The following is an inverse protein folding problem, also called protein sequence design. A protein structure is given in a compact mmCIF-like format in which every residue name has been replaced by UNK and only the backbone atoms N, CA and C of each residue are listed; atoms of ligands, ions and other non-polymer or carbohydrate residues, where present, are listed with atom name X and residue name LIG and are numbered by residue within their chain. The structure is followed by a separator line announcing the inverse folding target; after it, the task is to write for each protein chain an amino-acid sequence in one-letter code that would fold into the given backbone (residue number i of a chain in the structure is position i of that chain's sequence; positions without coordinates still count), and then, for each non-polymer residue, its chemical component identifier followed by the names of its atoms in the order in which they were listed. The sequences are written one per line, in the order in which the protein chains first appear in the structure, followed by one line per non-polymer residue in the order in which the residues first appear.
data_IF_096201050660
#
_entry.id   IF_096201050660
#
_cell.length_a   1.000
_cell.length_b   1.000
_cell.length_c   1.000
_cell.angle_alpha   90.00
_cell.angle_beta   90.00
_cell.angle_gamma   90.00
#
_symmetry.space_group_name_H-M   'P 1'
#
loop_
_entity.id
_entity.type
_entity.pdbx_description
1 polymer ?
#
# COMPACT_ATOMS: atom_id res chain seq x y z
N UNK A 1 -12.82 22.81 -5.39
CA UNK A 1 -13.72 21.70 -5.94
C UNK A 1 -13.07 20.25 -5.76
N UNK A 2 -13.37 19.50 -4.45
CA UNK A 2 -12.84 18.11 -3.90
C UNK A 2 -13.10 17.29 -5.38
N UNK A 3 -12.02 17.03 -5.70
CA UNK A 3 -12.36 15.43 -6.64
C UNK A 3 -12.82 14.70 -6.26
N UNK A 4 -14.59 14.10 -6.70
CA UNK A 4 -14.69 12.83 -6.26
C UNK A 4 -13.90 11.59 -5.95
N UNK A 5 -14.21 10.91 -4.49
CA UNK A 5 -13.39 9.85 -4.75
C UNK A 5 -13.85 8.68 -5.58
N UNK A 6 -12.64 7.88 -6.11
CA UNK A 6 -12.82 7.18 -7.30
C UNK A 6 -13.85 5.90 -6.38
N UNK A 7 -13.31 5.86 -5.62
CA UNK A 7 -13.48 4.27 -4.90
C UNK A 7 -15.37 4.96 -4.59
N UNK A 8 -15.82 5.27 -4.55
CA UNK A 8 -17.45 6.12 -4.30
C UNK A 8 -18.20 6.33 -6.33
N UNK A 9 -17.69 6.09 -7.43
CA UNK A 9 -18.36 5.97 -8.42
C UNK A 9 -18.59 4.84 -9.15
N UNK A 10 -19.70 4.60 -9.47
CA UNK A 10 -20.44 3.85 -10.24
C UNK A 10 -19.72 3.20 -11.31
N UNK A 11 -19.08 4.24 -12.46
CA UNK A 11 -18.10 3.65 -13.66
C UNK A 11 -16.87 3.94 -13.64
N UNK A 12 -15.82 3.09 -13.96
CA UNK A 12 -14.92 3.56 -14.36
C UNK A 12 -14.34 4.46 -15.34
N UNK A 13 -13.32 5.12 -15.16
CA UNK A 13 -12.50 6.19 -16.69
C UNK A 13 -11.00 5.33 -16.94
N UNK A 14 -11.01 5.69 -17.82
CA UNK A 14 -9.32 5.30 -18.30
C UNK A 14 -8.03 5.28 -17.77
N UNK A 15 -8.53 6.54 -16.73
CA UNK A 15 -7.65 7.43 -16.01
C UNK A 15 -7.53 6.26 -14.94
N UNK A 16 -8.26 5.05 -13.99
CA UNK A 16 -8.34 4.32 -13.21
C UNK A 16 -7.59 2.89 -13.56
N UNK A 17 -7.05 2.63 -14.86
CA UNK A 17 -6.26 2.12 -15.46
C UNK A 17 -4.86 1.97 -15.62
N UNK A 18 -4.32 3.47 -15.11
CA UNK A 18 -3.29 3.67 -15.25
C UNK A 18 -2.81 3.84 -13.38
N UNK A 19 -4.11 3.37 -12.53
CA UNK A 19 -3.70 2.76 -11.51
C UNK A 19 -3.42 1.50 -11.13
N UNK A 20 -4.10 0.76 -12.12
CA UNK A 20 -3.69 -0.75 -12.15
C UNK A 20 -2.38 -1.38 -12.09
N UNK A 21 -1.74 -0.09 -11.90
CA UNK A 21 -0.37 -1.23 -12.02
C UNK A 21 0.48 -0.47 -10.60
N UNK A 22 -0.21 -0.24 -9.46
CA UNK A 22 0.28 -0.62 -8.08
C UNK A 22 -0.34 -1.97 -7.59
N UNK A 23 0.65 -2.47 -6.87
CA UNK A 23 0.17 -3.41 -5.98
C UNK A 23 -0.87 -3.17 -5.24
N UNK A 24 -1.95 -4.15 -4.97
CA UNK A 24 -3.34 -3.90 -4.14
C UNK A 24 -2.82 -4.42 -2.83
N UNK A 25 -2.00 -5.29 -3.02
CA UNK A 25 -1.48 -6.62 -1.53
C UNK A 25 0.04 -6.31 -1.50
N UNK A 26 0.19 -6.45 -0.24
CA UNK A 26 1.44 -6.74 0.28
C UNK A 26 2.02 -7.77 -0.48
N UNK A 27 1.73 -8.48 -1.00
CA UNK A 27 2.05 -10.03 -1.67
C UNK A 27 2.31 -9.45 -3.73
N UNK A 28 1.84 -8.55 -3.42
CA UNK A 28 2.30 -8.38 -5.71
C UNK A 28 2.73 -7.76 -5.19
N UNK A 29 3.55 -6.62 -4.14
CA UNK A 29 4.84 -5.44 -4.25
C UNK A 29 5.80 -6.22 -4.92
N UNK A 30 6.95 -6.05 -5.84
CA UNK A 30 7.74 -6.62 -6.39
C UNK A 30 9.21 -6.27 -5.71
N UNK A 31 9.70 -6.99 -5.78
CA UNK A 31 11.14 -6.27 -4.50
C UNK A 31 10.65 -6.55 -3.33
N UNK A 32 11.96 -6.04 -2.79
CA UNK A 32 12.32 -5.27 -0.86
C UNK A 32 11.68 -6.83 -0.21
N UNK A 33 11.85 -8.02 -0.64
CA UNK A 33 11.45 -9.08 -0.01
C UNK A 33 11.66 -9.43 1.65
N UNK A 34 12.51 -8.49 2.40
CA UNK A 34 12.61 -8.50 4.28
C UNK A 34 12.19 -7.43 4.52
N UNK A 35 12.05 -6.13 3.73
CA UNK A 35 10.58 -4.71 4.11
C UNK A 35 9.32 -5.39 4.01
N UNK A 36 9.13 -6.48 3.15
CA UNK A 36 8.07 -7.02 2.88
C UNK A 36 7.54 -8.11 3.96
N UNK A 37 8.38 -8.69 4.18
CA UNK A 37 8.36 -9.75 5.44
C UNK A 37 8.47 -9.60 6.86
N UNK A 38 8.79 -8.08 7.00
CA UNK A 38 9.09 -7.28 8.27
C UNK A 38 7.66 -6.54 8.38
N UNK A 39 7.01 -6.16 7.57
CA UNK A 39 5.90 -5.04 7.88
C UNK A 39 4.79 -6.56 7.69
N UNK A 40 4.69 -7.35 6.82
CA UNK A 40 3.76 -8.85 7.11
C UNK A 40 3.93 -9.04 8.61
N UNK A 41 4.52 -9.12 9.65
CA UNK A 41 5.02 -9.75 10.98
C UNK A 41 4.12 -8.62 12.14
N UNK A 42 4.32 -7.20 11.43
CA UNK A 42 3.82 -6.06 12.21
C UNK A 42 2.66 -5.87 11.90
N UNK A 43 1.39 -5.64 10.44
CA UNK A 43 0.55 -6.38 10.10
C UNK A 43 -0.27 -7.04 10.90
N UNK A 44 -0.02 -8.61 10.63
CA UNK A 44 -0.50 -9.47 11.24
C UNK A 44 -0.62 -9.53 12.87
N UNK A 45 0.68 -9.01 13.56
CA UNK A 45 0.35 -8.80 14.91
C UNK A 45 -0.77 -7.47 15.46
N UNK A 46 -0.50 -6.30 15.00
CA UNK A 46 -1.70 -5.43 14.98
C UNK A 46 -3.00 -5.84 14.84
N UNK A 47 -3.69 -7.00 13.70
CA UNK A 47 -4.83 -7.63 13.54
C UNK A 47 -4.94 -8.60 14.62
N UNK A 48 -4.23 -9.15 15.03
CA UNK A 48 -4.04 -10.39 16.33
C UNK A 48 -4.45 -9.00 17.70
N UNK A 49 -4.26 -8.79 17.58
CA UNK A 49 -4.21 -7.38 19.34
C UNK A 49 -5.78 -6.93 18.73
N UNK A 50 -5.93 -6.42 17.47
CA UNK A 50 -7.27 -5.10 17.25
C UNK A 50 -7.40 -4.52 17.44
N UNK A 51 -5.71 -4.08 17.26
CA UNK A 51 -5.36 -2.35 17.68
C UNK A 51 -4.68 -1.69 16.66
N UNK A 52 -4.42 -0.41 16.13
CA UNK A 52 -3.59 0.14 15.30
C UNK A 52 -1.75 -0.54 15.37
N UNK A 53 -1.51 -0.50 14.02
CA UNK A 53 0.08 -0.68 13.39
C UNK A 53 0.76 0.09 14.41
N UNK A 54 1.90 0.09 15.15
CA UNK A 54 2.59 0.51 15.44
C UNK A 54 3.41 1.90 14.06
N UNK A 55 3.88 3.00 14.59
CA UNK A 55 4.26 4.07 14.04
C UNK A 55 5.91 3.23 13.06
N UNK A 56 5.88 3.57 11.84
CA UNK A 56 7.14 2.96 11.07
C UNK A 56 7.44 3.83 9.85
N UNK A 57 9.17 3.42 9.81
CA UNK A 57 9.86 4.72 9.05
C UNK A 57 10.48 3.97 7.95
N UNK A 58 10.52 4.29 6.75
CA UNK A 58 10.65 4.35 5.43
C UNK A 58 11.84 5.28 5.45
N UNK A 59 12.95 4.51 5.18
CA UNK A 59 13.94 5.20 4.78
C UNK A 59 14.93 4.87 3.38
N UNK A 60 15.80 5.47 2.67
CA UNK A 60 16.49 5.04 1.80
C UNK A 60 16.32 5.74 -0.09
N UNK A 61 17.29 5.53 -0.56
CA UNK A 61 17.20 6.06 -1.92
C UNK A 61 16.09 6.69 -2.99
N UNK A 62 15.97 7.51 -3.29
CA UNK A 62 14.33 7.57 -4.42
C UNK A 62 14.34 6.69 -5.05
N UNK A 63 13.13 5.82 -5.47
CA UNK A 63 12.43 4.88 -6.45
C UNK A 63 12.47 3.60 -5.96
N UNK A 64 12.53 3.43 -4.69
CA UNK A 64 12.87 2.32 -4.11
C UNK A 64 11.08 1.60 -3.73
N UNK A 65 9.83 2.83 -4.29
CA UNK A 65 8.52 2.23 -3.83
C UNK A 65 8.14 2.35 -2.74
N UNK A 66 8.70 3.44 -1.36
CA UNK A 66 8.47 3.80 -0.07
C UNK A 66 7.06 4.28 0.13
N UNK A 67 6.32 4.66 -1.13
CA UNK A 67 4.97 5.56 -0.79
C UNK A 67 3.92 4.20 -1.45
N UNK A 68 4.69 3.24 -1.79
CA UNK A 68 3.77 1.94 -2.78
C UNK A 68 3.80 1.02 -1.18
N UNK A 69 4.89 0.76 -0.96
CA UNK A 69 4.75 -0.14 0.29
C UNK A 69 4.22 0.45 1.67
#
# INVERSE_FOLDING_TARGET
MSEPDPALRAAPLPEDADRALRPQTLGDFIGQAEARANLRVFIESARLRGEAMDHTLFHGPPGLGKTTL
#
